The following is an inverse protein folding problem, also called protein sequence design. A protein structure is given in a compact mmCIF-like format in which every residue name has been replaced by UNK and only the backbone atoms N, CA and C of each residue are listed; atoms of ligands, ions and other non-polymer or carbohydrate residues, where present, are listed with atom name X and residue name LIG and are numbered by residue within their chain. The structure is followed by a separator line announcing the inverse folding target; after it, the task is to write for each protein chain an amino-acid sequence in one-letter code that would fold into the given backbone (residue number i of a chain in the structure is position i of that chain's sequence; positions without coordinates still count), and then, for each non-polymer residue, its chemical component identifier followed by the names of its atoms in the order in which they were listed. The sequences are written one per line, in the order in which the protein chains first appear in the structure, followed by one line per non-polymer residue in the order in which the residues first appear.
data_IF_324713422723
#
_entry.id   IF_324713422723
#
_cell.length_a   1.000
_cell.length_b   1.000
_cell.length_c   1.000
_cell.angle_alpha   90.00
_cell.angle_beta   90.00
_cell.angle_gamma   90.00
#
_symmetry.space_group_name_H-M   'P 1'
#
loop_
_entity.id
_entity.type
_entity.pdbx_description
1 polymer ?
#
# COMPACT_ATOMS: atom_id res chain seq x y z
N UNK A 1 44.37 -6.58 53.55
CA UNK A 1 44.31 -7.30 53.32
C UNK A 1 43.75 -8.34 51.80
N UNK A 2 44.63 -9.03 50.93
CA UNK A 2 44.41 -9.73 49.80
C UNK A 2 43.69 -11.00 50.53
N UNK A 3 43.14 -12.52 49.79
CA UNK A 3 43.07 -12.27 48.07
C UNK A 3 41.57 -13.17 47.82
N UNK A 4 41.39 -12.81 46.31
CA UNK A 4 41.51 -14.15 45.63
C UNK A 4 40.54 -14.33 44.80
N UNK A 5 40.65 -13.83 43.68
CA UNK A 5 41.22 -14.86 42.44
C UNK A 5 40.71 -15.98 42.41
N UNK A 6 39.90 -16.73 41.07
CA UNK A 6 39.64 -17.72 40.51
C UNK A 6 39.62 -17.15 39.01
N UNK A 7 40.12 -17.66 38.27
CA UNK A 7 41.07 -17.87 36.61
C UNK A 7 39.46 -18.69 35.92
N UNK A 8 39.23 -18.68 34.71
CA UNK A 8 39.43 -19.52 33.38
C UNK A 8 38.56 -20.57 33.77
N UNK A 9 37.79 -20.96 32.15
CA UNK A 9 38.09 -21.82 31.42
C UNK A 9 36.98 -21.30 30.27
N UNK A 10 37.73 -21.79 28.98
CA UNK A 10 37.19 -21.39 27.71
C UNK A 10 37.12 -23.11 27.22
N UNK A 11 36.01 -23.43 26.83
CA UNK A 11 36.29 -24.58 25.61
C UNK A 11 35.65 -24.95 24.26
N UNK A 12 35.83 -24.53 23.06
CA UNK A 12 35.35 -24.67 21.85
C UNK A 12 35.09 -26.08 21.97
N UNK A 13 34.08 -26.43 20.45
CA UNK A 13 33.88 -27.09 19.40
C UNK A 13 33.37 -28.31 20.04
N UNK A 14 32.28 -29.09 19.40
CA UNK A 14 32.14 -29.62 18.47
C UNK A 14 30.66 -29.63 17.71
N UNK A 15 30.57 -29.95 16.60
CA UNK A 15 29.41 -30.16 15.49
C UNK A 15 29.94 -31.91 15.41
N UNK A 16 28.57 -32.38 15.07
CA UNK A 16 29.03 -33.51 13.76
C UNK A 16 27.77 -34.00 12.84
N UNK A 17 27.99 -33.53 11.74
CA UNK A 17 27.71 -33.80 10.32
C UNK A 17 26.21 -35.06 10.00
N UNK A 18 25.51 -34.71 8.77
CA UNK A 18 24.68 -35.44 8.18
C UNK A 18 25.21 -37.08 7.98
N UNK A 19 24.32 -37.70 7.62
CA UNK A 19 25.02 -38.39 6.10
C UNK A 19 23.91 -38.37 5.08
N UNK A 20 24.23 -38.22 3.86
CA UNK A 20 23.05 -38.65 2.53
C UNK A 20 23.29 -40.16 1.90
N UNK A 21 22.15 -40.13 2.16
CA UNK A 21 22.22 -41.90 1.07
C UNK A 21 21.10 -41.88 0.16
N UNK A 22 21.59 -41.93 -1.20
CA UNK A 22 20.47 -41.76 -2.36
C UNK A 22 20.25 -43.25 -2.77
N UNK A 23 19.21 -43.18 -3.13
CA UNK A 23 18.77 -44.55 -3.39
C UNK A 23 17.87 -44.24 -4.90
N UNK A 24 18.25 -44.78 -5.74
CA UNK A 24 18.34 -44.88 -7.24
C UNK A 24 17.44 -46.28 -7.38
N UNK A 25 16.05 -46.47 -7.75
CA UNK A 25 15.51 -47.87 -7.94
C UNK A 25 15.62 -47.88 -9.80
N UNK A 26 16.71 -48.89 -10.05
CA UNK A 26 16.70 -49.32 -11.51
C UNK A 26 15.12 -49.87 -12.40
N UNK A 27 14.52 -49.99 -13.44
CA UNK A 27 14.22 -50.38 -14.53
C UNK A 27 14.05 -51.93 -14.31
N UNK A 28 13.08 -52.45 -14.29
CA UNK A 28 12.29 -53.86 -15.16
C UNK A 28 11.50 -53.92 -16.11
N UNK A 29 11.60 -54.14 -17.59
CA UNK A 29 10.97 -53.99 -18.67
C UNK A 29 10.31 -55.65 -18.61
N UNK A 30 9.24 -55.87 -18.44
CA UNK A 30 8.16 -57.08 -18.85
C UNK A 30 6.91 -56.30 -19.75
N UNK A 31 7.34 -56.83 -21.04
CA UNK A 31 5.74 -57.19 -21.70
C UNK A 31 4.97 -58.61 -21.40
N UNK A 32 3.54 -58.04 -21.69
CA UNK A 32 2.75 -59.41 -21.78
C UNK A 32 2.81 -59.65 -23.04
N UNK A 33 2.01 -60.75 -24.00
CA UNK A 33 2.25 -61.39 -24.90
C UNK A 33 0.80 -61.36 -25.81
N UNK A 34 0.40 -60.94 -27.12
CA UNK A 34 -0.37 -61.24 -27.62
C UNK A 34 -1.52 -61.37 -27.69
N UNK A 35 -2.66 -61.18 -28.14
CA UNK A 35 -4.07 -61.79 -28.20
C UNK A 35 -4.48 -61.39 -29.93
N UNK A 36 -4.66 -62.21 -31.21
CA UNK A 36 -5.37 -61.89 -32.04
C UNK A 36 -6.99 -61.56 -32.10
N UNK A 37 -7.32 -60.89 -32.72
CA UNK A 37 -8.05 -61.22 -33.84
C UNK A 37 -8.51 -60.60 -34.60
N UNK A 38 -9.27 -60.38 -35.85
CA UNK A 38 -9.42 -59.42 -37.12
C UNK A 38 -11.01 -58.91 -36.49
N UNK A 39 -11.50 -57.93 -38.03
CA UNK A 39 -12.33 -56.83 -37.41
C UNK A 39 -13.43 -57.26 -38.25
N UNK A 40 -14.91 -56.78 -37.79
CA UNK A 40 -15.84 -56.82 -38.70
C UNK A 40 -16.15 -54.98 -39.07
N UNK A 41 -16.33 -54.48 -40.49
CA UNK A 41 -16.62 -53.49 -40.81
C UNK A 41 -18.07 -53.28 -40.36
N UNK A 42 -18.38 -51.90 -39.89
CA UNK A 42 -19.20 -51.17 -40.16
C UNK A 42 -18.70 -49.59 -40.88
N UNK A 43 -19.36 -48.94 -41.65
CA UNK A 43 -19.03 -47.66 -42.40
C UNK A 43 -19.99 -46.79 -42.01
N UNK A 44 -18.89 -45.77 -41.79
CA UNK A 44 -19.78 -44.12 -41.07
C UNK A 44 -18.55 -43.35 -41.61
N UNK A 45 -19.12 -42.27 -42.27
CA UNK A 45 -18.79 -40.92 -43.35
C UNK A 45 -17.73 -40.01 -42.47
N UNK A 46 -16.80 -39.82 -42.88
CA UNK A 46 -15.90 -38.75 -41.97
C UNK A 46 -16.92 -37.34 -41.99
N UNK A 47 -16.80 -37.23 -40.72
CA UNK A 47 -17.37 -35.86 -40.19
C UNK A 47 -16.81 -34.76 -40.03
N UNK A 48 -16.36 -33.84 -40.50
CA UNK A 48 -14.63 -33.27 -40.45
C UNK A 48 -14.90 -32.38 -39.48
N UNK A 49 -13.88 -33.09 -38.48
CA UNK A 49 -13.32 -32.27 -36.89
C UNK A 49 -12.65 -31.11 -37.38
N UNK A 50 -13.05 -29.75 -37.96
CA UNK A 50 -12.15 -28.60 -37.65
C UNK A 50 -11.72 -28.96 -36.01
N UNK A 51 -10.57 -28.76 -35.94
CA UNK A 51 -9.39 -28.80 -34.79
C UNK A 51 -8.65 -28.00 -34.73
N UNK A 52 -9.03 -26.75 -35.04
CA UNK A 52 -8.09 -25.28 -34.33
C UNK A 52 -7.68 -25.91 -33.30
N UNK A 53 -6.31 -25.66 -33.11
CA UNK A 53 -5.08 -25.84 -31.99
C UNK A 53 -5.51 -24.43 -31.16
N UNK A 54 -6.25 -24.77 -29.92
CA UNK A 54 -6.32 -23.26 -28.41
C UNK A 54 -5.44 -22.35 -29.04
N UNK A 55 -5.50 -21.58 -29.47
CA UNK A 55 -4.78 -19.93 -29.72
C UNK A 55 -4.57 -19.62 -28.11
N UNK A 56 -3.17 -20.43 -27.23
CA UNK A 56 -3.09 -19.61 -26.36
C UNK A 56 -3.02 -18.18 -25.91
N UNK A 57 -4.00 -17.40 -25.84
CA UNK A 57 -3.68 -15.90 -26.22
C UNK A 57 -2.78 -15.60 -25.08
N UNK A 58 -1.80 -15.69 -25.71
CA UNK A 58 -0.62 -14.76 -24.36
C UNK A 58 -0.60 -13.28 -24.97
N UNK A 59 -1.58 -13.28 -24.55
CA UNK A 59 -1.12 -11.84 -24.16
C UNK A 59 0.17 -10.89 -23.27
N UNK A 60 0.67 -10.61 -23.93
CA UNK A 60 2.09 -10.12 -22.78
C UNK A 60 1.02 -8.90 -21.96
N UNK A 61 0.93 -9.07 -20.49
CA UNK A 61 0.18 -8.03 -19.78
C UNK A 61 1.02 -6.51 -20.27
N UNK A 62 -0.31 -5.59 -20.44
CA UNK A 62 -0.25 -4.28 -21.24
C UNK A 62 0.37 -3.71 -20.20
N UNK A 63 1.76 -3.79 -19.83
CA UNK A 63 2.42 -2.76 -18.64
C UNK A 63 2.50 -1.33 -20.06
N UNK A 64 1.60 -0.45 -19.66
CA UNK A 64 1.81 0.73 -20.22
C UNK A 64 3.24 0.98 -19.64
N UNK A 65 4.08 1.51 -21.19
CA UNK A 65 5.28 2.46 -20.11
C UNK A 65 5.53 3.38 -19.31
N UNK A 66 5.85 2.60 -17.95
CA UNK A 66 5.89 3.16 -16.81
C UNK A 66 7.02 4.38 -17.33
N UNK A 67 6.85 6.04 -17.63
CA UNK A 67 7.32 6.75 -17.81
C UNK A 67 8.61 6.58 -16.72
N UNK A 68 10.09 6.67 -17.22
CA UNK A 68 10.73 6.19 -16.02
C UNK A 68 11.49 8.14 -15.33
N UNK A 69 10.32 8.35 -14.68
CA UNK A 69 10.30 9.97 -14.48
C UNK A 69 11.36 9.55 -13.05
N UNK A 70 12.55 10.95 -13.41
CA UNK A 70 13.45 10.90 -12.10
C UNK A 70 12.72 11.48 -10.89
N UNK A 71 11.11 12.04 -11.19
CA UNK A 71 10.56 12.90 -9.86
C UNK A 71 9.99 11.82 -8.97
N UNK A 72 10.16 11.85 -7.93
CA UNK A 72 9.65 11.10 -6.42
C UNK A 72 7.96 11.13 -6.43
N UNK A 73 8.27 9.52 -7.16
CA UNK A 73 5.92 9.19 -7.03
C UNK A 73 5.99 9.36 -5.54
N UNK A 74 4.90 9.86 -5.45
CA UNK A 74 3.91 10.08 -4.10
C UNK A 74 4.05 8.86 -3.48
N UNK A 75 3.98 8.15 -2.58
CA UNK A 75 3.48 6.75 -1.80
C UNK A 75 2.31 7.19 -0.50
N UNK A 76 0.95 6.93 -1.01
CA UNK A 76 0.48 7.35 -0.06
C UNK A 76 0.61 6.00 0.71
N UNK A 77 1.01 5.34 1.10
CA UNK A 77 1.08 4.25 1.98
C UNK A 77 1.99 4.60 3.03
N UNK A 78 2.85 5.26 2.81
CA UNK A 78 4.19 5.71 3.55
C UNK A 78 3.74 6.92 4.47
N UNK A 79 2.29 7.42 4.16
CA UNK A 79 2.06 8.94 5.13
C UNK A 79 1.80 8.67 6.35
N UNK A 80 2.25 9.29 7.64
CA UNK A 80 1.90 9.28 8.80
C UNK A 80 0.39 8.78 9.08
N UNK A 81 -0.45 9.14 8.47
CA UNK A 81 -2.34 8.97 8.60
C UNK A 81 -2.23 8.06 8.13
N UNK A 82 -1.78 7.07 6.83
CA UNK A 82 -2.70 6.11 6.22
C UNK A 82 -2.04 5.00 7.05
N UNK A 83 -0.37 5.20 7.54
CA UNK A 83 -0.05 4.32 8.10
C UNK A 83 -0.60 3.86 9.68
N UNK A 84 -1.04 5.43 10.37
CA UNK A 84 -1.53 4.77 11.41
C UNK A 84 -3.04 4.66 11.62
N UNK A 85 -3.88 4.93 10.24
CA UNK A 85 -4.58 4.09 9.90
C UNK A 85 -4.73 2.51 9.99
N UNK A 86 -3.84 2.26 8.84
CA UNK A 86 -3.52 0.84 8.93
C UNK A 86 -3.11 0.08 10.03
N UNK A 87 -2.04 0.80 11.11
CA UNK A 87 -1.53 0.18 12.11
C UNK A 87 -3.14 -0.25 12.95
N UNK A 88 -4.03 1.21 13.29
CA UNK A 88 -5.09 0.88 14.12
C UNK A 88 -6.35 -0.02 13.75
N UNK A 89 -6.09 -0.32 12.65
CA UNK A 89 -7.34 -1.51 11.76
C UNK A 89 -6.53 -2.36 11.77
N UNK A 90 -5.33 -3.11 11.86
CA UNK A 90 -4.61 -4.30 11.89
C UNK A 90 -4.39 -4.23 14.12
N UNK A 91 -5.00 -3.39 14.79
CA UNK A 91 -4.79 -3.46 16.05
C UNK A 91 -3.59 -3.73 16.58
N UNK A 92 -2.66 -3.21 15.98
CA UNK A 92 -0.92 -3.21 16.31
C UNK A 92 -0.53 -1.41 17.06
N UNK A 93 0.06 -1.43 17.88
CA UNK A 93 0.74 -0.35 18.19
C UNK A 93 0.66 0.92 17.35
N UNK A 94 0.30 2.07 17.63
CA UNK A 94 -0.02 3.38 16.68
C UNK A 94 0.36 4.57 17.00
N UNK A 95 0.94 5.60 17.10
CA UNK A 95 0.45 6.46 17.53
C UNK A 95 -0.37 7.90 16.64
N UNK A 96 -1.11 8.58 17.94
CA UNK A 96 -2.42 9.27 17.29
C UNK A 96 -1.59 10.56 16.67
N UNK A 97 -2.42 11.21 15.74
CA UNK A 97 -2.42 12.10 15.14
C UNK A 97 -3.19 13.75 15.87
N UNK A 98 -2.99 13.27 16.78
CA UNK A 98 -3.47 14.53 17.71
C UNK A 98 -2.07 14.97 18.33
N UNK A 99 -1.97 16.56 18.70
CA UNK A 99 -1.04 17.65 19.31
C UNK A 99 -0.29 16.88 20.15
N UNK A 100 -1.01 15.59 21.12
CA UNK A 100 -0.24 15.20 22.27
C UNK A 100 0.54 13.87 21.50
N UNK A 101 0.42 13.38 20.33
CA UNK A 101 1.55 12.31 19.55
C UNK A 101 1.34 11.34 20.26
N UNK A 102 0.45 10.91 20.87
CA UNK A 102 0.06 9.56 22.34
C UNK A 102 0.42 8.46 21.55
N UNK A 103 0.92 7.70 21.83
CA UNK A 103 1.47 6.18 21.61
C UNK A 103 0.23 5.40 22.31
N UNK A 104 -0.43 4.84 21.30
CA UNK A 104 -1.33 3.50 21.26
C UNK A 104 -0.90 2.36 21.59
N UNK A 105 -1.06 1.26 22.28
CA UNK A 105 -0.22 -0.05 22.80
C UNK A 105 -1.24 -0.83 21.36
N UNK A 106 -0.65 -1.84 21.02
CA UNK A 106 -1.03 -2.81 20.53
C UNK A 106 -1.72 -3.46 21.30
N UNK A 107 -3.27 -4.13 20.22
CA UNK A 107 -4.20 -5.21 20.70
C UNK A 107 -3.97 -6.36 21.59
N UNK A 108 -4.26 -6.93 22.74
CA UNK A 108 -3.74 -8.11 23.68
C UNK A 108 -5.14 -8.71 23.81
N UNK A 109 -4.97 -10.42 23.35
CA UNK A 109 -5.92 -11.00 24.44
C UNK A 109 -5.78 -10.69 26.03
N UNK A 110 -7.24 -11.07 26.96
CA UNK A 110 -6.76 -10.82 28.19
C UNK A 110 -7.28 -11.83 28.99
N UNK A 111 -7.59 -12.11 30.08
CA UNK A 111 -7.78 -13.31 31.02
C UNK A 111 -9.32 -13.62 30.76
N UNK A 112 -9.39 -14.91 31.00
CA UNK A 112 -10.83 -15.82 30.38
C UNK A 112 -11.85 -14.87 31.26
N UNK A 113 -13.16 -15.75 30.69
CA UNK A 113 -14.35 -15.58 31.21
C UNK A 113 -14.45 -15.94 32.49
N UNK A 114 -14.99 -14.99 33.83
CA UNK A 114 -15.29 -15.35 35.25
C UNK A 114 -15.88 -16.73 35.16
N UNK A 115 -15.65 -17.32 36.32
CA UNK A 115 -16.46 -18.73 36.53
C UNK A 115 -18.27 -18.42 36.91
N UNK A 116 -18.19 -17.22 36.89
CA UNK A 116 -19.66 -16.75 36.81
C UNK A 116 -20.63 -16.72 35.04
N UNK A 117 -19.37 -17.45 34.73
CA UNK A 117 -19.94 -17.58 33.10
C UNK A 117 -21.09 -18.56 32.79
N UNK A 118 -22.54 -18.07 32.46
CA UNK A 118 -23.78 -19.09 32.16
C UNK A 118 -22.91 -20.05 30.94
N UNK A 119 -22.39 -19.56 30.18
CA UNK A 119 -22.50 -20.29 28.97
C UNK A 119 -20.93 -21.37 28.97
N UNK A 120 -19.91 -21.05 30.11
CA UNK A 120 -18.68 -21.90 30.64
C UNK A 120 -17.73 -21.38 28.94
N UNK A 121 -17.90 -20.33 28.65
CA UNK A 121 -16.97 -19.97 27.25
C UNK A 121 -15.41 -20.32 27.63
N UNK A 122 -14.80 -20.54 28.99
CA UNK A 122 -13.37 -20.78 29.36
C UNK A 122 -13.14 -22.52 28.75
N UNK A 123 -13.74 -23.23 28.81
CA UNK A 123 -13.74 -24.66 28.88
C UNK A 123 -14.12 -24.91 27.49
N UNK A 124 -14.53 -23.82 26.77
CA UNK A 124 -15.04 -24.28 25.04
C UNK A 124 -13.74 -24.15 24.28
N UNK A 125 -12.97 -23.51 24.49
CA UNK A 125 -11.24 -22.85 23.77
C UNK A 125 -10.67 -22.49 24.22
N UNK A 126 -9.26 -23.15 24.01
CA UNK A 126 -7.79 -23.12 24.32
C UNK A 126 -7.57 -22.04 24.24
N UNK A 127 -6.18 -21.36 24.75
CA UNK A 127 -5.50 -20.02 24.79
C UNK A 127 -5.26 -20.01 23.70
N UNK A 128 -4.76 -21.06 22.75
CA UNK A 128 -4.32 -21.09 21.30
C UNK A 128 -4.87 -21.20 20.51
N UNK A 129 -6.30 -21.20 20.38
CA UNK A 129 -7.42 -21.01 19.71
C UNK A 129 -8.03 -19.69 19.68
N UNK A 130 -8.07 -19.25 20.85
CA UNK A 130 -8.49 -17.63 21.20
C UNK A 130 -7.11 -17.08 20.25
N UNK A 131 -6.08 -17.36 20.68
CA UNK A 131 -4.85 -16.14 19.41
C UNK A 131 -5.36 -16.88 18.10
N UNK A 132 -5.22 -17.39 17.42
CA UNK A 132 -5.89 -17.84 16.35
C UNK A 132 -6.81 -16.91 15.45
N UNK A 133 -8.52 -17.12 16.68
CA UNK A 133 -8.93 -15.95 16.79
C UNK A 133 -8.98 -14.62 16.67
N UNK A 134 -7.97 -14.40 17.42
CA UNK A 134 -7.72 -12.43 17.63
C UNK A 134 -6.85 -12.35 16.36
N UNK A 135 -5.59 -13.08 16.14
CA UNK A 135 -4.75 -12.72 14.93
C UNK A 135 -5.44 -12.62 13.34
N UNK A 136 -6.45 -13.92 13.22
CA UNK A 136 -7.28 -13.77 12.15
C UNK A 136 -8.37 -12.62 12.02
N UNK A 137 -8.65 -12.59 13.59
CA UNK A 137 -9.72 -11.28 13.14
C UNK A 137 -9.18 -9.84 13.16
N UNK A 138 -7.39 -9.25 13.56
CA UNK A 138 -6.96 -8.32 13.16
C UNK A 138 -6.15 -8.61 11.62
N UNK A 139 -6.04 -9.62 11.24
CA UNK A 139 -5.06 -9.86 9.77
C UNK A 139 -6.28 -9.53 9.12
N UNK A 140 -7.43 -9.42 9.20
CA UNK A 140 -8.25 -8.63 7.84
C UNK A 140 -8.02 -7.45 7.70
N UNK A 141 -7.92 -6.56 8.72
CA UNK A 141 -6.70 -5.16 8.81
C UNK A 141 -7.96 -3.89 7.75
N UNK A 142 -9.46 -4.65 7.76
CA UNK A 142 -10.05 -4.31 7.36
C UNK A 142 -11.43 -3.86 8.27
N UNK A 143 -11.96 -2.40 8.03
CA UNK A 143 -12.79 -2.37 9.29
C UNK A 143 -14.51 -2.41 8.78
N UNK A 144 -14.74 -2.69 7.26
CA UNK A 144 -15.93 -2.98 6.66
C UNK A 144 -16.30 -4.80 7.39
N UNK A 145 -14.96 -5.62 7.15
CA UNK A 145 -15.31 -6.93 7.56
C UNK A 145 -15.08 -7.90 8.41
N UNK A 146 -14.30 -6.88 9.20
CA UNK A 146 -14.27 -6.61 10.60
C UNK A 146 -15.51 -6.67 11.73
N UNK A 147 -16.79 -5.75 10.73
CA UNK A 147 -18.00 -5.29 10.96
C UNK A 147 -18.80 -6.26 10.62
N UNK A 148 -19.06 -6.93 9.76
CA UNK A 148 -19.79 -7.95 9.31
C UNK A 148 -19.81 -8.89 10.10
N UNK A 149 -20.70 -8.54 11.21
CA UNK A 149 -21.49 -8.74 12.36
C UNK A 149 -22.75 -9.77 11.91
N UNK A 150 -23.24 -10.89 11.90
CA UNK A 150 -24.74 -11.42 11.95
C UNK A 150 -25.27 -11.60 13.06
N UNK A 151 -25.77 -10.76 13.63
CA UNK A 151 -26.71 -11.61 14.82
C UNK A 151 -27.80 -12.37 14.50
N UNK A 152 -27.81 -13.77 14.79
CA UNK A 152 -28.72 -14.73 14.32
C UNK A 152 -29.63 -14.99 15.27
N UNK A 153 -30.54 -13.75 16.12
CA UNK A 153 -32.12 -14.10 16.61
C UNK A 153 -32.88 -12.62 16.65
N UNK A 154 -33.97 -12.84 15.90
CA UNK A 154 -34.60 -11.77 16.66
C UNK A 154 -35.95 -12.34 17.05
N UNK A 155 -36.60 -11.53 18.49
CA UNK A 155 -37.58 -11.63 18.80
C UNK A 155 -38.37 -10.24 18.78
N UNK A 156 -39.20 -9.85 18.40
CA UNK A 156 -39.75 -8.48 18.46
C UNK A 156 -41.06 -8.90 19.40
N UNK A 157 -40.89 -8.50 20.67
CA UNK A 157 -42.41 -8.56 21.38
C UNK A 157 -43.25 -7.28 20.77
N UNK A 158 -43.91 -7.58 20.66
CA UNK A 158 -45.70 -6.60 19.68
C UNK A 158 -45.94 -5.71 21.31
N UNK A 159 -45.39 -4.61 20.98
CA UNK A 159 -46.06 -3.01 21.75
C UNK A 159 -44.77 -2.69 22.97
N UNK A 160 -43.33 -3.48 22.62
CA UNK A 160 -42.11 -2.76 23.18
C UNK A 160 -41.64 -1.68 22.48
N UNK A 161 -41.20 -0.83 23.13
CA UNK A 161 -40.51 0.70 22.99
C UNK A 161 -39.34 0.44 22.73
N UNK A 162 -38.71 -0.75 23.11
CA UNK A 162 -37.19 -1.36 23.26
C UNK A 162 -36.89 -1.87 22.13
N UNK A 163 -36.43 -0.93 20.99
CA UNK A 163 -35.32 -1.03 19.57
C UNK A 163 -34.46 -2.07 19.60
N UNK A 164 -33.90 -2.93 20.91
CA UNK A 164 -32.72 -3.40 21.40
C UNK A 164 -32.96 -4.58 21.37
N UNK A 165 -32.37 -5.30 19.84
CA UNK A 165 -32.70 -6.51 19.87
C UNK A 165 -31.49 -7.42 20.72
N UNK A 166 -31.78 -8.68 21.27
CA UNK A 166 -30.75 -9.30 21.83
C UNK A 166 -29.79 -10.45 21.32
N UNK A 167 -28.74 -9.82 21.02
CA UNK A 167 -27.33 -10.37 20.03
C UNK A 167 -27.13 -11.49 20.64
N UNK A 168 -26.87 -12.71 20.03
CA UNK A 168 -25.97 -14.04 20.13
C UNK A 168 -24.89 -13.60 19.39
N UNK A 169 -23.98 -14.00 20.01
CA UNK A 169 -22.16 -14.14 19.35
C UNK A 169 -21.57 -15.40 19.43
N UNK A 170 -20.86 -15.58 18.10
CA UNK A 170 -20.62 -16.76 17.84
C UNK A 170 -19.00 -16.92 17.37
N UNK A 171 -18.43 -17.50 17.28
CA UNK A 171 -16.84 -18.06 17.07
C UNK A 171 -17.02 -19.49 16.35
N UNK A 172 -16.55 -19.57 15.25
CA UNK A 172 -15.92 -20.68 14.37
C UNK A 172 -15.48 -21.58 14.92
N UNK A 173 -15.47 -22.42 15.16
CA UNK A 173 -14.33 -24.00 15.80
C UNK A 173 -14.86 -25.26 14.95
N UNK A 174 -14.11 -26.03 14.36
CA UNK A 174 -14.30 -27.03 13.44
C UNK A 174 -15.76 -26.98 12.84
N UNK A 175 -16.03 -25.84 11.90
CA UNK A 175 -16.71 -25.76 10.99
C UNK A 175 -18.28 -25.63 11.68
N UNK A 176 -18.19 -25.64 13.19
CA UNK A 176 -19.45 -25.23 13.67
C UNK A 176 -19.23 -23.77 14.33
N UNK A 177 -20.52 -22.99 14.61
CA UNK A 177 -20.45 -21.51 15.34
C UNK A 177 -20.87 -22.09 16.95
N UNK A 178 -19.90 -21.65 17.53
CA UNK A 178 -19.99 -21.50 18.87
C UNK A 178 -20.70 -20.47 19.47
N UNK A 179 -21.62 -20.68 20.23
CA UNK A 179 -22.30 -19.41 20.73
C UNK A 179 -21.29 -19.15 22.24
N UNK A 180 -20.67 -17.65 22.04
CA UNK A 180 -19.94 -17.35 23.55
C UNK A 180 -21.10 -16.21 23.81
N UNK A 181 -20.59 -15.52 25.49
CA UNK A 181 -21.28 -14.51 26.22
C UNK A 181 -20.42 -12.96 25.35
N UNK A 182 -21.26 -11.89 25.67
CA UNK A 182 -20.85 -10.67 25.29
C UNK A 182 -19.79 -10.57 25.70
N UNK A 183 -19.14 -10.71 27.00
CA UNK A 183 -17.94 -10.78 27.83
C UNK A 183 -17.21 -11.26 27.18
N UNK A 184 -17.20 -12.63 26.66
CA UNK A 184 -16.01 -12.77 26.25
C UNK A 184 -16.03 -12.81 24.57
N UNK A 185 -16.69 -12.36 23.95
CA UNK A 185 -16.63 -11.65 22.74
C UNK A 185 -15.85 -10.45 22.32
N UNK A 186 -16.30 -9.83 23.62
CA UNK A 186 -16.09 -7.96 23.56
C UNK A 186 -14.44 -8.20 24.69
N UNK A 187 -14.49 -8.39 25.84
CA UNK A 187 -14.40 -7.70 27.16
C UNK A 187 -13.48 -6.51 26.55
N UNK A 188 -13.51 -5.24 26.78
CA UNK A 188 -12.22 -4.28 27.39
C UNK A 188 -11.45 -4.87 28.51
N UNK A 189 -9.68 -4.51 28.62
CA UNK A 189 -9.03 -5.16 29.35
C UNK A 189 -8.77 -6.81 29.48
N UNK A 190 -10.07 -7.42 28.81
CA UNK A 190 -9.80 -8.92 28.81
C UNK A 190 -10.92 -9.64 27.89
N UNK A 191 -9.87 -9.99 26.82
CA UNK A 191 -10.37 -11.40 25.43
C UNK A 191 -11.34 -11.05 24.28
N UNK A 192 -11.51 -12.27 23.43
CA UNK A 192 -11.28 -12.10 22.47
C UNK A 192 -10.23 -11.58 21.07
N UNK A 193 -11.38 -10.71 21.19
CA UNK A 193 -11.07 -9.76 20.37
C UNK A 193 -10.36 -8.28 20.57
N UNK A 194 -10.60 -7.98 21.57
CA UNK A 194 -10.14 -6.77 22.38
C UNK A 194 -11.03 -5.24 21.50
N UNK A 195 -12.46 -5.60 21.33
CA UNK A 195 -13.57 -4.49 21.20
C UNK A 195 -14.28 -4.04 21.90
N UNK A 196 -14.43 -2.80 22.17
CA UNK A 196 -15.56 -2.08 23.06
C UNK A 196 -17.11 -2.39 21.98
N UNK A 197 -17.90 -2.03 23.61
CA UNK A 197 -19.29 -2.29 23.13
C UNK A 197 -19.92 -1.24 22.14
N UNK A 198 -18.95 -0.11 21.97
CA UNK A 198 -19.25 1.14 21.41
C UNK A 198 -18.99 0.16 19.94
N UNK A 199 -18.24 -0.25 19.68
CA UNK A 199 -18.43 -0.90 18.40
C UNK A 199 -18.98 -1.78 17.60
N UNK A 200 -19.71 -2.66 18.82
CA UNK A 200 -20.97 -3.55 18.09
C UNK A 200 -21.69 -2.93 18.67
N UNK A 201 -22.40 -2.01 18.92
CA UNK A 201 -23.31 -1.07 18.98
C UNK A 201 -23.64 -0.35 17.65
N UNK A 202 -22.16 0.14 17.00
CA UNK A 202 -22.08 0.78 16.18
C UNK A 202 -22.74 -0.37 14.84
N UNK A 203 -21.83 -1.47 14.88
CA UNK A 203 -21.98 -2.31 13.92
C UNK A 203 -23.21 -2.43 13.66
N UNK A 204 -24.06 -3.13 14.97
CA UNK A 204 -25.24 -3.74 14.51
C UNK A 204 -26.54 -2.77 14.25
N UNK A 205 -26.33 -1.19 14.67
CA UNK A 205 -27.49 -0.15 14.52
C UNK A 205 -27.17 0.45 12.59
N UNK A 206 -25.83 0.10 12.19
CA UNK A 206 -25.46 0.02 10.73
C UNK A 206 -26.05 -1.45 9.62
N UNK A 207 -25.85 -2.16 10.80
CA UNK A 207 -26.72 -3.82 9.70
C UNK A 207 -27.67 -3.41 10.07
N UNK A 208 -28.44 -3.13 11.21
CA UNK A 208 -30.48 -3.36 10.47
C UNK A 208 -31.00 -2.13 9.47
N UNK A 209 -30.43 -0.81 9.88
CA UNK A 209 -30.75 -0.32 8.95
C UNK A 209 -30.31 -0.18 7.34
N UNK A 210 -29.54 -1.02 6.64
CA UNK A 210 -29.15 -1.81 5.54
C UNK A 210 -28.68 -2.75 5.64
N UNK A 211 -29.23 -3.82 4.64
CA UNK A 211 -29.10 -4.92 4.23
C UNK A 211 -27.34 -5.03 3.01
N UNK A 212 -26.39 -5.30 3.76
CA UNK A 212 -25.12 -5.37 2.90
C UNK A 212 -23.81 -4.88 3.36
N UNK A 213 -22.90 -5.09 3.04
CA UNK A 213 -21.33 -4.48 3.54
C UNK A 213 -21.39 -2.91 3.75
N UNK A 214 -21.20 -2.16 4.42
CA UNK A 214 -20.98 -0.58 4.53
C UNK A 214 -19.93 -0.30 3.86
N UNK A 215 -19.88 0.75 3.16
CA UNK A 215 -18.50 1.45 2.07
C UNK A 215 -18.12 2.42 3.39
N UNK A 216 -16.73 2.44 3.25
CA UNK A 216 -16.25 3.32 4.60
C UNK A 216 -15.82 4.52 3.80
N UNK A 217 -16.67 5.48 4.00
CA UNK A 217 -16.86 6.50 3.67
C UNK A 217 -16.08 7.75 5.13
N UNK A 218 -15.26 7.18 5.89
CA UNK A 218 -14.95 8.10 6.76
C UNK A 218 -13.44 9.25 5.75
N UNK A 219 -13.62 10.47 6.21
CA UNK A 219 -13.23 11.84 5.60
C UNK A 219 -13.43 11.55 4.08
N UNK A 220 -14.48 11.20 3.55
CA UNK A 220 -15.02 11.42 2.50
C UNK A 220 -16.53 11.91 2.27
N UNK A 221 -16.48 13.08 2.87
CA UNK A 221 -17.74 13.84 2.61
C UNK A 221 -18.43 14.70 1.82
N UNK A 222 -17.32 14.46 0.63
CA UNK A 222 -18.12 15.10 -0.89
C UNK A 222 -17.97 16.57 -0.93
N UNK A 223 -17.73 17.17 0.53
CA UNK A 223 -17.24 19.03 0.37
C UNK A 223 -15.82 18.69 -0.36
N UNK A 224 -15.14 18.38 -0.63
CA UNK A 224 -13.53 18.51 -1.28
C UNK A 224 -13.86 19.32 -1.63
N UNK A 225 -12.89 19.93 -2.00
CA UNK A 225 -12.64 20.87 -3.07
C UNK A 225 -12.09 20.20 -4.48
N UNK A 226 -12.84 20.31 -5.55
CA UNK A 226 -12.45 19.59 -6.57
C UNK A 226 -11.99 20.10 -7.44
N UNK A 227 -10.53 20.52 -8.51
CA UNK A 227 -10.68 21.27 -9.86
C UNK A 227 -11.16 21.05 -10.58
N UNK A 228 -11.55 22.17 -11.05
CA UNK A 228 -12.76 21.67 -12.73
C UNK A 228 -11.41 20.92 -13.58
N UNK A 229 -11.59 20.45 -14.74
CA UNK A 229 -10.91 19.54 -15.89
C UNK A 229 -10.37 20.39 -16.63
N UNK A 230 -11.25 21.30 -16.83
CA UNK A 230 -11.16 22.56 -17.71
C UNK A 230 -9.81 23.38 -17.48
N UNK A 231 -9.43 23.52 -16.58
CA UNK A 231 -8.44 24.27 -15.80
C UNK A 231 -7.28 23.00 -15.83
N UNK A 232 -7.58 22.05 -15.41
CA UNK A 232 -6.47 21.35 -15.78
C UNK A 232 -5.79 21.34 -16.82
N UNK A 233 -6.73 21.25 -17.76
CA UNK A 233 -6.09 21.30 -19.65
C UNK A 233 -5.51 22.27 -19.51
N UNK A 234 -6.07 23.39 -19.33
CA UNK A 234 -5.29 24.49 -19.78
C UNK A 234 -4.07 24.71 -19.26
N UNK A 235 -4.07 23.99 -17.94
CA UNK A 235 -1.82 23.78 -17.62
C UNK A 235 -1.24 23.19 -18.59
N UNK A 236 -2.05 21.84 -18.95
CA UNK A 236 -1.21 21.07 -19.67
C UNK A 236 -1.17 21.69 -20.79
N UNK A 237 -1.78 22.34 -21.78
CA UNK A 237 -2.00 23.13 -22.85
C UNK A 237 -1.06 24.08 -22.77
N UNK A 238 -0.81 24.52 -21.55
CA UNK A 238 0.61 26.04 -21.45
C UNK A 238 2.12 24.80 -21.77
N UNK A 239 1.75 24.11 -20.96
CA UNK A 239 3.03 23.31 -20.48
C UNK A 239 3.57 22.13 -21.79
N UNK A 240 2.75 22.32 -22.52
CA UNK A 240 3.24 21.86 -23.95
C UNK A 240 3.13 22.74 -25.11
N UNK A 241 2.86 23.71 -24.88
CA UNK A 241 2.94 24.95 -25.55
C UNK A 241 4.86 25.26 -25.75
N UNK A 242 5.78 24.89 -24.52
CA UNK A 242 6.77 25.58 -24.12
C UNK A 242 7.77 24.19 -24.88
N UNK A 243 8.73 24.83 -25.86
CA UNK A 243 9.93 24.12 -26.53
C UNK A 243 10.63 23.41 -25.90
N UNK A 244 10.56 21.74 -26.14
CA UNK A 244 11.59 21.22 -25.71
C UNK A 244 12.72 20.83 -26.11
N UNK A 245 13.50 20.48 -25.81
CA UNK A 245 15.09 19.90 -26.33
C UNK A 245 15.11 18.65 -25.72
N UNK A 246 15.13 17.33 -27.02
CA UNK A 246 15.39 15.90 -26.65
C UNK A 246 16.42 15.68 -26.52
N UNK A 247 16.72 14.45 -25.73
CA UNK A 247 17.71 14.35 -24.79
C UNK A 247 19.11 13.81 -25.61
N UNK A 248 19.26 14.29 -26.96
CA UNK A 248 20.18 13.63 -27.44
C UNK A 248 21.45 14.16 -27.40
N UNK A 249 21.67 14.80 -25.87
CA UNK A 249 23.24 14.99 -25.56
C UNK A 249 23.28 14.44 -24.42
N UNK A 250 22.46 13.33 -23.60
CA UNK A 250 22.18 13.00 -22.52
C UNK A 250 22.28 11.67 -22.48
N UNK A 251 22.90 10.66 -22.02
CA UNK A 251 22.69 9.68 -22.40
C UNK A 251 21.01 8.43 -22.90
N UNK A 252 21.44 7.64 -23.99
CA UNK A 252 20.87 6.68 -24.83
C UNK A 252 19.29 6.08 -24.06
N UNK A 253 19.14 5.93 -22.75
CA UNK A 253 18.49 5.17 -21.97
C UNK A 253 17.09 6.26 -21.61
N UNK A 254 17.34 7.14 -21.44
CA UNK A 254 16.21 8.53 -21.11
C UNK A 254 15.52 9.11 -21.97
N UNK A 255 14.00 8.49 -21.81
CA UNK A 255 13.01 9.34 -22.69
C UNK A 255 12.63 11.35 -22.02
N UNK A 256 13.62 11.52 -20.94
CA UNK A 256 13.45 12.86 -20.59
C UNK A 256 13.35 13.99 -21.72
N UNK A 257 12.75 14.87 -21.40
CA UNK A 257 12.37 16.20 -22.43
C UNK A 257 13.49 16.94 -21.56
N UNK A 258 13.86 18.13 -21.95
CA UNK A 258 14.52 19.17 -21.31
C UNK A 258 13.86 20.82 -21.99
N UNK A 259 13.51 21.75 -20.83
CA UNK A 259 13.40 22.94 -20.92
C UNK A 259 14.67 23.81 -20.56
N UNK A 260 15.21 24.73 -21.44
CA UNK A 260 16.04 25.53 -21.04
C UNK A 260 16.23 26.06 -19.94
N UNK A 261 18.06 26.12 -19.26
CA UNK A 261 18.03 26.04 -18.23
C UNK A 261 17.59 27.38 -17.41
N UNK A 262 17.30 28.69 -18.41
CA UNK A 262 16.96 30.07 -17.44
C UNK A 262 15.38 30.05 -17.14
N UNK A 263 14.44 29.30 -17.40
CA UNK A 263 13.16 29.20 -17.15
C UNK A 263 13.43 28.46 -15.63
N UNK A 264 12.29 29.04 -14.59
CA UNK A 264 11.87 27.99 -13.68
C UNK A 264 10.63 27.79 -13.38
N UNK A 265 10.04 26.52 -12.65
CA UNK A 265 8.42 26.25 -12.72
C UNK A 265 7.95 27.52 -12.04
N UNK A 266 8.33 28.47 -11.35
CA UNK A 266 8.20 29.60 -10.64
C UNK A 266 8.09 30.22 -12.32
N UNK A 267 9.02 30.89 -12.98
CA UNK A 267 8.99 32.00 -13.87
C UNK A 267 7.56 31.05 -14.96
N UNK A 268 7.48 30.10 -15.14
CA UNK A 268 6.63 29.25 -16.54
C UNK A 268 5.35 29.17 -15.22
N UNK A 269 4.63 29.36 -13.89
CA UNK A 269 3.09 29.78 -13.87
C UNK A 269 3.11 31.28 -13.95
N UNK A 270 4.45 32.03 -14.00
CA UNK A 270 4.02 33.84 -14.47
C UNK A 270 3.69 33.94 -15.50
N UNK A 271 4.15 33.19 -16.63
CA UNK A 271 3.95 32.82 -17.94
C UNK A 271 2.50 32.70 -17.89
N UNK A 272 2.30 31.77 -17.57
CA UNK A 272 0.97 31.17 -17.67
C UNK A 272 0.02 32.24 -17.34
N UNK A 273 -0.50 32.73 -16.00
CA UNK A 273 -0.66 33.72 -15.40
C UNK A 273 -0.73 34.91 -16.47
N UNK A 274 0.30 35.22 -16.93
CA UNK A 274 0.09 36.40 -17.69
C UNK A 274 -0.73 36.01 -18.90
N UNK A 275 -0.49 34.71 -19.85
CA UNK A 275 -0.99 34.49 -20.73
C UNK A 275 -2.84 34.01 -20.46
N UNK A 276 -3.14 33.37 -19.50
CA UNK A 276 -4.44 33.24 -19.00
C UNK A 276 -5.16 34.96 -18.70
N UNK A 277 -4.77 35.79 -18.24
CA UNK A 277 -5.04 37.19 -18.10
C UNK A 277 -5.14 37.73 -19.72
N UNK A 278 -4.26 37.53 -20.33
CA UNK A 278 -4.61 38.31 -21.91
C UNK A 278 -5.79 37.36 -22.58
N UNK A 279 -5.85 36.30 -22.44
CA UNK A 279 -7.13 35.20 -23.09
C UNK A 279 -8.52 35.45 -22.29
N UNK A 280 -8.57 36.34 -20.96
CA UNK A 280 -9.50 36.25 -20.51
C UNK A 280 -10.17 35.26 -19.69
N UNK A 281 -9.23 33.95 -19.30
CA UNK A 281 -9.25 32.67 -18.64
C UNK A 281 -9.03 32.78 -17.17
N UNK A 282 -9.73 31.70 -16.54
CA UNK A 282 -8.99 31.70 -14.96
C UNK A 282 -7.85 30.95 -14.80
N UNK A 283 -6.95 31.40 -13.75
CA UNK A 283 -5.86 30.66 -13.71
C UNK A 283 -5.69 29.73 -12.58
N UNK A 284 -4.80 29.01 -11.61
CA UNK A 284 -4.81 28.06 -11.14
C UNK A 284 -3.55 29.10 -10.18
N UNK A 285 -3.59 28.35 -9.11
CA UNK A 285 -2.38 28.68 -8.03
C UNK A 285 -1.27 27.60 -8.12
N UNK A 286 -0.18 28.44 -8.31
CA UNK A 286 1.24 28.05 -8.50
C UNK A 286 1.19 26.49 -7.65
N UNK A 287 0.81 25.90 -6.74
CA UNK A 287 0.89 24.82 -5.89
C UNK A 287 0.21 23.60 -7.03
N UNK A 288 -1.21 23.86 -7.02
CA UNK A 288 -1.58 23.23 -8.81
C UNK A 288 -0.81 22.93 -9.52
N UNK A 289 -0.56 24.54 -10.68
CA UNK A 289 0.61 24.46 -11.57
C UNK A 289 2.18 23.23 -11.47
N UNK A 290 2.33 23.77 -10.16
CA UNK A 290 3.80 22.53 -9.76
C UNK A 290 3.45 21.12 -9.91
N UNK A 291 1.73 20.76 -8.97
CA UNK A 291 1.84 19.64 -8.77
C UNK A 291 1.68 18.25 -10.39
N UNK A 292 1.08 19.56 -11.16
CA UNK A 292 -0.03 19.57 -12.69
C UNK A 292 1.84 18.68 -13.29
N UNK A 293 2.77 19.78 -13.13
CA UNK A 293 3.79 19.66 -13.97
C UNK A 293 4.95 18.62 -13.39
N UNK A 294 4.66 17.80 -12.08
CA UNK A 294 5.61 17.50 -11.64
C UNK A 294 5.19 15.34 -11.51
N UNK A 295 3.55 15.17 -12.01
CA UNK A 295 3.19 14.63 -11.66
C UNK A 295 2.52 13.72 -13.50
N UNK A 296 2.54 14.88 -14.12
CA UNK A 296 2.06 14.56 -15.39
C UNK A 296 3.02 14.57 -16.40
N UNK A 297 4.31 15.09 -16.23
CA UNK A 297 5.02 15.19 -17.17
C UNK A 297 6.71 14.95 -17.06
N UNK A 298 7.06 14.62 -17.62
CA UNK A 298 8.49 14.08 -17.75
C UNK A 298 9.92 15.18 -17.89
N UNK A 299 9.66 16.01 -17.81
CA UNK A 299 10.50 17.18 -18.23
C UNK A 299 11.33 17.79 -16.92
N UNK A 300 12.02 17.76 -17.40
CA UNK A 300 13.88 18.76 -16.59
C UNK A 300 14.31 20.21 -17.04
N UNK A 301 14.85 20.89 -16.32
CA UNK A 301 15.82 21.91 -17.11
C UNK A 301 17.32 21.54 -17.49
N UNK A 302 17.02 21.76 -18.65
CA UNK A 302 18.64 21.32 -18.77
C UNK A 302 19.79 22.34 -18.18
N UNK A 303 20.54 21.80 -17.85
CA UNK A 303 21.68 22.32 -17.25
C UNK A 303 23.08 22.47 -17.83
N UNK A 304 23.70 23.33 -18.51
CA UNK A 304 24.75 22.67 -19.20
C UNK A 304 26.01 22.25 -18.76
N UNK A 305 26.51 21.06 -18.44
CA UNK A 305 27.72 20.34 -17.99
C UNK A 305 29.33 20.77 -18.49
N UNK A 306 28.97 21.19 -19.89
CA UNK A 306 30.57 21.66 -20.60
C UNK A 306 30.55 22.97 -20.52
N UNK A 307 31.20 23.55 -20.69
CA UNK A 307 31.04 24.43 -20.74
C UNK A 307 30.95 25.96 -19.26
N UNK A 308 31.11 24.72 -18.04
CA UNK A 308 30.96 26.22 -17.07
C UNK A 308 32.11 26.69 -16.70
N UNK A 309 32.63 28.14 -16.52
CA UNK A 309 33.76 28.51 -16.06
C UNK A 309 34.08 27.70 -15.00
N UNK A 310 35.33 27.47 -14.85
CA UNK A 310 35.81 26.92 -13.01
C UNK A 310 35.47 27.41 -12.13
N UNK A 311 36.37 29.47 -12.61
CA UNK A 311 35.80 30.63 -11.45
C UNK A 311 34.76 30.60 -11.25
N UNK A 312 33.82 30.49 -12.35
CA UNK A 312 32.52 31.31 -12.21
C UNK A 312 31.29 30.06 -11.11
N UNK A 313 31.30 28.76 -11.12
CA UNK A 313 31.14 27.83 -10.41
C UNK A 313 32.10 27.74 -9.05
N UNK A 314 33.17 28.12 -8.88
CA UNK A 314 33.75 28.22 -7.51
C UNK A 314 32.87 28.84 -6.84
N UNK A 315 32.60 30.49 -7.56
CA UNK A 315 32.21 31.30 -6.92
C UNK A 315 30.73 30.95 -6.58
N UNK A 316 29.81 30.33 -7.17
CA UNK A 316 28.56 30.34 -7.13
C UNK A 316 28.06 29.18 -5.85
N UNK A 317 29.24 28.41 -5.62
CA UNK A 317 29.38 27.12 -4.34
C UNK A 317 29.85 27.54 -3.30
N UNK A 318 30.59 28.57 -3.34
CA UNK A 318 31.21 28.92 -2.12
C UNK A 318 30.50 29.61 -0.98
N UNK A 319 30.86 28.98 0.19
CA UNK A 319 30.01 29.61 1.49
C UNK A 319 30.17 31.00 1.87
N UNK A 320 31.76 31.62 1.71
CA UNK A 320 32.22 32.43 2.02
C UNK A 320 32.97 33.26 0.79
N UNK A 321 31.38 34.21 0.66
CA UNK A 321 31.67 34.47 -1.43
C UNK A 321 32.57 36.07 -1.09
N UNK A 322 33.18 35.99 0.37
CA UNK A 322 33.93 37.83 0.18
C UNK A 322 35.62 37.99 -0.50
N UNK A 323 36.13 36.16 0.02
CA UNK A 323 37.36 35.63 -0.56
C UNK A 323 37.27 35.82 -2.12
N UNK A 324 36.34 34.52 -2.86
CA UNK A 324 36.29 35.02 -3.73
C UNK A 324 35.88 35.65 -4.77
N UNK A 325 35.41 36.84 -4.07
CA UNK A 325 34.71 38.08 -5.07
C UNK A 325 35.73 38.60 -5.93
N UNK A 326 36.74 39.44 -5.41
CA UNK A 326 37.68 40.03 -6.32
C UNK A 326 38.04 39.23 -7.83
N UNK A 327 38.38 38.12 -7.71
CA UNK A 327 38.61 37.25 -8.72
C UNK A 327 37.88 36.79 -9.29
N UNK A 328 36.58 36.95 -9.07
CA UNK A 328 35.08 36.76 -9.80
C UNK A 328 35.06 37.70 -11.00
N UNK A 329 34.62 39.49 -10.03
CA UNK A 329 34.75 40.39 -10.72
C UNK A 329 35.72 41.10 -11.92
N UNK A 330 37.16 40.53 -12.05
CA UNK A 330 38.17 40.56 -12.48
C UNK A 330 37.85 39.21 -14.08
N UNK A 331 37.28 38.56 -13.66
CA UNK A 331 36.88 36.93 -14.46
C UNK A 331 35.43 37.82 -15.17
N UNK A 332 34.79 38.61 -15.05
CA UNK A 332 33.92 38.94 -15.81
C UNK A 332 34.35 40.40 -16.56
N UNK A 333 35.59 41.33 -16.34
CA UNK A 333 35.98 42.28 -16.46
C UNK A 333 36.39 41.70 -18.24
N UNK A 334 37.46 40.38 -17.70
CA UNK A 334 38.28 39.99 -18.83
C UNK A 334 37.25 39.21 -19.96
N UNK A 335 35.95 38.77 -19.51
CA UNK A 335 35.34 37.91 -20.33
C UNK A 335 34.50 39.17 -21.30
N UNK A 336 34.00 40.44 -20.52
CA UNK A 336 33.96 41.45 -21.61
C UNK A 336 34.79 42.17 -22.34
N UNK A 337 35.74 42.16 -22.49
CA UNK A 337 37.11 42.74 -23.66
C UNK A 337 37.62 41.27 -24.25
N UNK A 338 36.80 39.84 -24.57
CA UNK A 338 37.69 39.51 -25.50
C UNK A 338 35.99 39.15 -26.31
#
# INVERSE_FOLDING_TARGET
MQPSNTEALILETEQPKSPSSNIHPSSTDSQPPSINTQPDSIDTQPLSIDTQPPSIDCQPPSVEPQLLSRKRKCNPASWKRNKSKALKNSGKAYETMSNSNKQIEAKKIGLECSDKCKLKCANQFSRDERLALFENFWKMGDLINQRHVEPKYRYVRVGSTRQNFNHAYYFPKNDRRIRVCKVYFMNTNTNTLAISDKTIRTVVKKNSERLGLMQENRGKHGNQFQLEASLKDGVKAHINSIPRIESHYCRAHTKCEYIEGNMSIAALHRLYVVKCKEENKPHVLYKIYYNIFMEDFNISFWQPKKDQCEDCTAYLNADDKSVLKEKYDLHLQEKCLA
#
